data_IF_236769026200
#
_entry.id   IF_236769026200
#
_cell.length_a   1.000
_cell.length_b   1.000
_cell.length_c   1.000
_cell.angle_alpha   90.00
_cell.angle_beta   90.00
_cell.angle_gamma   90.00
#
_symmetry.space_group_name_H-M   'P 1'
#
loop_
_entity.id
_entity.type
_entity.pdbx_description
1 polymer ?
#
# COMPACT_ATOMS: atom_id res chain seq x y z
N UNK A 1 -1.25 -4.42 -15.62
CA UNK A 1 -2.35 -4.00 -15.43
C UNK A 1 -3.13 -4.36 -14.12
N UNK A 2 -3.61 -4.04 -12.99
CA UNK A 2 -4.51 -4.80 -12.50
C UNK A 2 -5.76 -3.93 -12.73
N UNK A 3 -6.93 -5.24 -12.50
CA UNK A 3 -8.27 -4.48 -13.36
C UNK A 3 -9.55 -5.47 -12.16
N UNK A 4 -10.71 -4.35 -11.55
CA UNK A 4 -11.47 -5.23 -11.03
C UNK A 4 -13.00 -4.72 -11.57
N UNK A 5 -13.64 -5.34 -11.57
CA UNK A 5 -14.87 -5.50 -12.60
C UNK A 5 -15.88 -5.89 -11.63
N UNK A 6 -16.41 -4.86 -10.74
CA UNK A 6 -18.09 -4.64 -9.64
C UNK A 6 -17.76 -6.14 -8.85
N UNK A 7 -16.56 -6.06 -8.68
CA UNK A 7 -16.10 -7.12 -7.42
C UNK A 7 -16.51 -6.55 -6.19
N UNK A 8 -17.69 -8.12 -5.35
CA UNK A 8 -18.13 -8.07 -4.23
C UNK A 8 -17.20 -9.38 -3.55
N UNK A 9 -17.25 -8.91 -2.06
CA UNK A 9 -16.83 -9.96 -1.14
C UNK A 9 -17.98 -9.87 0.17
N UNK A 10 -18.24 -11.34 0.61
CA UNK A 10 -18.93 -10.69 1.77
C UNK A 10 -18.63 -12.15 2.95
N UNK A 11 -18.49 -12.05 3.80
CA UNK A 11 -18.32 -13.39 4.78
C UNK A 11 -19.63 -13.22 5.79
N UNK A 12 -20.55 -14.43 5.60
CA UNK A 12 -21.49 -14.56 5.91
C UNK A 12 -22.70 -13.64 6.09
N UNK A 13 -23.21 -12.60 6.75
CA UNK A 13 -23.66 -11.30 6.71
C UNK A 13 -23.17 -9.89 6.43
N UNK A 14 -22.35 -10.07 6.20
CA UNK A 14 -20.82 -8.93 6.42
C UNK A 14 -20.50 -8.73 5.34
N UNK A 15 -20.84 -7.89 4.32
CA UNK A 15 -20.20 -7.25 2.71
C UNK A 15 -19.06 -6.58 3.14
N UNK A 16 -18.11 -6.73 2.88
CA UNK A 16 -16.68 -6.57 3.04
C UNK A 16 -16.88 -5.41 1.72
N UNK A 17 -16.65 -5.79 0.48
CA UNK A 17 -16.69 -5.32 -0.67
C UNK A 17 -17.33 -5.46 -1.55
N UNK A 18 -18.20 -4.19 -2.20
CA UNK A 18 -19.56 -3.93 -2.79
C UNK A 18 -19.35 -3.46 -4.21
N UNK A 19 -19.31 -4.28 -5.07
CA UNK A 19 -19.52 -3.74 -6.36
C UNK A 19 -18.27 -2.83 -6.98
N UNK A 20 -17.45 -3.18 -6.31
CA UNK A 20 -16.40 -2.18 -6.49
C UNK A 20 -15.04 -2.99 -7.62
N UNK A 21 -15.61 -1.35 -8.71
CA UNK A 21 -14.19 -1.34 -10.02
C UNK A 21 -13.45 -0.74 -10.19
N UNK A 22 -12.26 -0.88 -10.73
CA UNK A 22 -11.62 -0.12 -10.31
C UNK A 22 -9.88 -0.62 -11.23
N UNK A 23 -9.22 0.02 -11.82
CA UNK A 23 -7.94 -0.15 -12.94
C UNK A 23 -6.83 0.74 -12.14
N UNK A 24 -5.27 -0.19 -12.28
CA UNK A 24 -4.30 0.51 -11.50
C UNK A 24 -3.40 -0.15 -12.13
N UNK A 25 -2.91 0.93 -13.57
CA UNK A 25 -1.65 1.07 -14.23
C UNK A 25 -0.52 -0.01 -14.13
N UNK A 26 0.25 -0.43 -14.98
CA UNK A 26 1.43 -1.20 -14.90
C UNK A 26 2.50 -0.03 -14.78
N UNK A 27 3.23 -0.16 -13.70
CA UNK A 27 4.20 0.65 -13.20
C UNK A 27 4.20 1.91 -12.58
N UNK A 28 3.11 2.21 -11.92
CA UNK A 28 2.85 2.86 -10.63
C UNK A 28 2.36 2.60 -9.31
N UNK A 29 2.57 3.54 -8.22
CA UNK A 29 2.87 3.35 -7.07
C UNK A 29 1.15 3.68 -6.91
N UNK A 30 -0.20 3.10 -6.26
CA UNK A 30 -1.18 3.57 -6.05
C UNK A 30 -1.54 3.12 -4.64
N UNK A 31 -1.98 4.00 -3.90
CA UNK A 31 -2.22 4.45 -2.58
C UNK A 31 -3.71 3.81 -2.04
N UNK A 32 -3.91 3.28 -1.68
CA UNK A 32 -5.35 2.82 -1.15
C UNK A 32 -5.62 3.39 0.37
N UNK A 33 -6.59 4.31 -0.09
CA UNK A 33 -6.80 4.94 1.93
C UNK A 33 -8.35 4.58 1.81
N UNK A 34 -8.58 4.60 3.53
CA UNK A 34 -9.53 4.12 4.28
C UNK A 34 -9.31 3.86 5.41
N UNK A 35 -10.27 4.34 6.53
CA UNK A 35 -10.53 3.84 8.00
C UNK A 35 -10.18 1.94 7.79
N UNK A 36 -10.23 1.84 9.33
CA UNK A 36 -10.01 0.60 9.82
C UNK A 36 -11.57 -0.10 9.56
N UNK A 37 -11.78 -1.10 8.78
CA UNK A 37 -12.79 -1.81 8.28
C UNK A 37 -13.29 -1.76 7.58
N UNK A 38 -12.73 -0.52 6.58
CA UNK A 38 -12.96 -0.24 5.39
C UNK A 38 -13.23 -0.94 3.82
N UNK A 39 -12.34 -2.36 4.01
CA UNK A 39 -12.12 -3.10 3.21
C UNK A 39 -10.74 -3.24 2.56
N UNK A 40 -9.69 -2.49 2.95
CA UNK A 40 -8.67 -2.77 2.23
C UNK A 40 -7.78 -3.74 2.47
N UNK A 41 -7.56 -4.34 3.66
CA UNK A 41 -7.14 -5.83 3.05
C UNK A 41 -7.73 -6.58 2.81
N UNK A 42 -8.78 -6.91 3.18
CA UNK A 42 -10.18 -7.63 2.48
C UNK A 42 -9.36 -7.72 0.35
N UNK A 43 -9.38 -6.17 0.13
CA UNK A 43 -9.04 -6.04 -1.28
C UNK A 43 -7.88 -6.53 -1.89
N UNK A 44 -6.92 -6.67 -0.81
CA UNK A 44 -5.47 -6.92 -1.07
C UNK A 44 -5.61 -8.73 -1.27
N UNK A 45 -6.11 -9.37 -0.08
CA UNK A 45 -5.96 -10.20 -0.10
C UNK A 45 -6.83 -11.46 -1.78
N UNK A 46 -7.81 -10.24 -1.94
CA UNK A 46 -8.76 -10.87 -3.22
C UNK A 46 -7.94 -10.42 -4.60
N UNK A 47 -6.79 -9.80 -4.71
CA UNK A 47 -5.83 -9.56 -5.19
C UNK A 47 -4.60 -10.18 -5.63
N UNK A 48 -4.18 -10.35 -4.33
CA UNK A 48 -3.17 -11.93 -3.68
C UNK A 48 -3.88 -13.02 -4.16
N UNK A 49 -4.95 -13.87 -4.39
CA UNK A 49 -5.43 -14.87 -5.20
C UNK A 49 -5.83 -15.81 -3.48
N UNK A 50 -5.90 -15.16 -2.62
CA UNK A 50 -6.04 -15.69 -1.41
C UNK A 50 -7.64 -16.11 -0.81
N UNK A 51 -8.18 -14.96 -1.12
CA UNK A 51 -9.67 -14.95 -1.11
C UNK A 51 -10.10 -15.13 -2.50
N UNK A 52 -11.19 -16.04 -2.64
CA UNK A 52 -12.49 -16.01 -3.95
C UNK A 52 -13.45 -14.94 -3.89
N UNK A 53 -13.42 -13.87 -4.60
CA UNK A 53 -14.47 -13.73 -4.83
C UNK A 53 -16.72 -14.07 -4.97
N UNK A 54 -17.11 -13.22 -4.07
CA UNK A 54 -18.30 -13.68 -4.15
C UNK A 54 -18.89 -13.73 -5.39
N UNK A 55 -18.67 -12.68 -6.08
CA UNK A 55 -19.46 -11.91 -7.16
C UNK A 55 -18.62 -10.75 -8.01
N UNK A 56 -18.40 -10.89 -9.48
CA UNK A 56 -17.20 -10.19 -10.10
C UNK A 56 -16.22 -10.63 -10.54
N UNK A 57 -15.27 -9.95 -11.06
CA UNK A 57 -14.01 -10.39 -11.41
C UNK A 57 -12.88 -9.69 -11.06
N UNK A 58 -11.48 -10.53 -10.81
CA UNK A 58 -10.47 -9.63 -10.88
C UNK A 58 -9.53 -10.54 -11.63
N UNK A 59 -8.77 -9.34 -12.37
CA UNK A 59 -8.00 -9.99 -13.67
C UNK A 59 -6.28 -9.29 -13.65
N UNK A 60 -5.38 -9.62 -13.58
CA UNK A 60 -3.61 -9.17 -13.84
C UNK A 60 -3.27 -9.48 -14.85
N UNK A 61 -2.91 -8.14 -16.01
CA UNK A 61 -2.63 -8.53 -17.18
C UNK A 61 -3.69 -9.00 -17.86
N UNK A 62 -4.82 -9.07 -17.58
CA UNK A 62 -5.60 -9.93 -18.57
C UNK A 62 -5.97 -11.30 -18.02
N UNK A 63 -5.44 -11.55 -17.03
CA UNK A 63 -5.59 -13.16 -16.44
C UNK A 63 -6.18 -13.31 -15.12
N UNK A 64 -7.03 -14.07 -14.68
CA UNK A 64 -7.34 -14.07 -13.51
C UNK A 64 -6.75 -14.57 -12.85
N UNK A 65 -6.87 -13.64 -11.47
CA UNK A 65 -5.81 -14.14 -10.53
C UNK A 65 -6.38 -15.57 -9.05
N UNK A 66 -7.50 -16.17 -9.17
CA UNK A 66 -7.59 -16.87 -8.32
C UNK A 66 -7.33 -18.08 -8.98
N UNK A 67 -6.74 -18.97 -7.86
CA UNK A 67 -6.83 -20.23 -8.59
C UNK A 67 -5.29 -20.51 -9.51
N UNK A 68 -5.03 -19.60 -10.11
CA UNK A 68 -3.89 -19.39 -11.26
C UNK A 68 -2.75 -19.13 -10.32
N UNK A 69 -1.71 -20.30 -10.46
CA UNK A 69 -0.42 -20.33 -9.96
C UNK A 69 1.00 -19.31 -10.68
N UNK A 70 0.52 -19.45 -12.04
CA UNK A 70 1.47 -18.31 -12.77
C UNK A 70 1.36 -16.81 -12.60
N UNK A 71 -0.17 -16.40 -12.35
CA UNK A 71 -0.46 -15.17 -11.93
C UNK A 71 0.27 -14.92 -10.89
N UNK A 72 0.00 -15.83 -9.37
CA UNK A 72 0.27 -15.84 -8.49
C UNK A 72 2.37 -15.53 -8.07
N UNK A 73 2.83 -16.51 -9.08
CA UNK A 73 4.24 -15.86 -9.27
C UNK A 73 4.78 -14.80 -9.22
N UNK A 74 4.02 -14.20 -10.11
CA UNK A 74 4.60 -12.24 -10.31
C UNK A 74 3.69 -11.39 -9.12
N UNK A 75 3.24 -12.05 -8.07
CA UNK A 75 2.93 -11.11 -7.25
C UNK A 75 3.71 -11.23 -5.63
N UNK A 76 3.83 -10.54 -4.92
CA UNK A 76 4.29 -10.48 -3.69
C UNK A 76 3.29 -9.98 -2.55
N UNK A 77 2.81 -10.31 -1.45
CA UNK A 77 1.80 -9.88 -0.64
C UNK A 77 2.34 -9.52 0.44
N UNK A 78 2.51 -8.52 1.23
CA UNK A 78 2.54 -8.65 2.79
C UNK A 78 1.90 -8.31 3.37
N UNK A 79 0.63 -8.67 4.20
CA UNK A 79 0.01 -8.36 5.07
C UNK A 79 0.36 -7.15 6.38
N UNK A 80 -0.88 -6.74 6.77
CA UNK A 80 -0.57 -6.52 8.15
C UNK A 80 0.48 -7.00 9.34
N UNK A 81 -0.29 -8.12 9.88
CA UNK A 81 0.08 -9.24 10.39
C UNK A 81 0.61 -10.47 9.61
N UNK A 82 2.27 -10.26 9.53
CA UNK A 82 3.19 -11.58 8.95
C UNK A 82 3.00 -12.17 9.84
N UNK A 83 2.53 -13.73 8.96
CA UNK A 83 2.76 -15.12 9.59
C UNK A 83 4.37 -14.77 10.16
N UNK A 84 4.58 -15.50 10.70
CA UNK A 84 6.27 -16.63 11.50
C UNK A 84 5.76 -17.90 11.51
N UNK A 85 6.73 -18.64 10.89
CA UNK A 85 6.99 -20.41 10.63
C UNK A 85 7.75 -20.08 11.94
N UNK A 86 7.32 -21.07 13.04
CA UNK A 86 8.29 -21.21 14.25
C UNK A 86 9.68 -21.51 14.16
N UNK A 87 10.36 -20.86 14.72
CA UNK A 87 11.77 -21.36 14.42
C UNK A 87 12.75 -20.34 13.29
N UNK A 88 11.95 -20.07 12.38
CA UNK A 88 12.28 -19.01 11.19
C UNK A 88 13.52 -18.05 11.52
N UNK A 89 14.66 -17.91 10.89
CA UNK A 89 15.10 -16.47 10.46
C UNK A 89 14.97 -16.05 8.61
N UNK A 90 15.35 -14.73 8.98
CA UNK A 90 15.39 -13.98 7.49
C UNK A 90 16.48 -15.05 6.73
N UNK A 91 16.89 -15.54 7.07
CA UNK A 91 18.15 -16.88 5.83
C UNK A 91 17.04 -18.02 5.71
N UNK A 92 16.24 -18.63 6.52
CA UNK A 92 15.61 -19.84 6.08
C UNK A 92 14.83 -19.25 5.63
N UNK A 93 13.67 -18.04 5.91
CA UNK A 93 12.80 -17.82 4.59
C UNK A 93 13.71 -17.21 3.49
N UNK A 94 14.48 -16.70 2.95
CA UNK A 94 14.82 -16.29 1.90
C UNK A 94 15.26 -18.11 1.40
N UNK A 95 15.91 -19.28 1.48
CA UNK A 95 15.72 -20.13 1.28
C UNK A 95 14.15 -20.83 0.74
N UNK A 96 13.16 -20.99 1.34
CA UNK A 96 12.12 -21.13 1.04
C UNK A 96 11.82 -20.22 0.02
N UNK A 97 11.62 -18.99 -0.38
CA UNK A 97 11.03 -18.15 -1.50
C UNK A 97 12.25 -18.11 -2.49
N UNK A 98 13.28 -18.53 -2.38
CA UNK A 98 14.15 -18.75 -3.39
C UNK A 98 13.64 -20.10 -4.20
N UNK A 99 12.94 -21.05 -3.46
CA UNK A 99 12.37 -22.46 -3.52
C UNK A 99 10.83 -22.27 -4.54
N UNK A 100 9.96 -21.13 -4.26
CA UNK A 100 8.52 -20.73 -4.38
C UNK A 100 8.81 -20.04 -5.63
N UNK A 101 9.69 -19.05 -5.48
CA UNK A 101 9.54 -17.40 -6.12
C UNK A 101 10.41 -17.27 -7.80
N UNK A 102 10.28 -18.11 -8.88
CA UNK A 102 11.19 -18.31 -10.06
C UNK A 102 11.93 -17.39 -10.30
N UNK A 103 11.15 -15.89 -10.16
CA UNK A 103 11.93 -14.69 -9.84
C UNK A 103 13.38 -14.38 -9.06
N UNK A 104 13.41 -15.38 -8.18
CA UNK A 104 14.43 -14.95 -6.66
C UNK A 104 15.54 -14.64 -7.77
N UNK A 105 16.06 -13.43 -7.17
CA UNK A 105 16.98 -12.80 -6.85
C UNK A 105 18.08 -12.98 -5.51
N UNK A 106 19.47 -14.13 -5.58
CA UNK A 106 20.20 -14.08 -4.71
C UNK A 106 21.17 -12.77 -4.54
N UNK A 107 21.53 -11.88 -5.87
CA UNK A 107 22.08 -10.65 -5.40
C UNK A 107 21.24 -9.67 -5.20
N UNK A 108 20.12 -9.20 -5.34
CA UNK A 108 19.04 -8.93 -5.07
C UNK A 108 19.09 -9.26 -3.17
N UNK A 109 18.87 -9.66 -2.92
CA UNK A 109 18.63 -10.35 -1.62
C UNK A 109 20.22 -9.69 -1.01
N UNK A 110 21.06 -10.39 -1.02
CA UNK A 110 22.47 -10.02 -0.51
C UNK A 110 22.59 -8.42 -0.50
N UNK A 111 22.25 -7.72 -1.54
CA UNK A 111 22.52 -6.43 -1.41
C UNK A 111 21.74 -5.77 -0.17
N UNK A 112 20.04 -5.98 -0.61
CA UNK A 112 19.50 -5.58 0.80
C UNK A 112 19.74 -5.89 2.01
N UNK A 113 20.38 -6.66 2.24
CA UNK A 113 20.55 -7.44 3.51
C UNK A 113 21.84 -6.33 4.11
N UNK A 114 22.98 -6.21 2.96
CA UNK A 114 23.73 -5.66 3.52
C UNK A 114 23.14 -3.25 3.78
N UNK A 115 22.74 -3.54 2.92
CA UNK A 115 21.79 -2.13 3.19
C UNK A 115 21.19 -1.60 4.69
N UNK A 116 20.43 -3.28 5.35
CA UNK A 116 19.60 -3.28 6.42
C UNK A 116 20.25 -3.44 7.78
N UNK A 117 20.48 -2.81 8.77
CA UNK A 117 21.16 -3.40 9.44
C UNK A 117 20.50 -4.90 10.70
N UNK A 118 20.36 -6.36 10.12
CA UNK A 118 19.38 -6.82 10.47
C UNK A 118 20.17 -8.20 10.36
N UNK A 119 20.72 -8.65 11.56
CA UNK A 119 21.44 -9.96 10.95
C UNK A 119 20.27 -10.83 10.42
N UNK A 120 20.94 -11.56 9.30
CA UNK A 120 20.05 -12.93 8.96
C UNK A 120 19.55 -14.09 9.35
N UNK A 121 20.64 -15.00 10.67
CA UNK A 121 20.14 -15.45 11.43
C UNK A 121 19.54 -15.64 12.56
N UNK A 122 19.15 -14.05 12.82
CA UNK A 122 18.36 -13.61 13.55
C UNK A 122 16.84 -14.58 13.72
N UNK A 123 16.22 -15.43 14.99
CA UNK A 123 15.10 -15.93 14.77
C UNK A 123 14.06 -14.51 14.77
N UNK A 124 13.07 -15.30 13.98
CA UNK A 124 11.97 -13.91 13.65
C UNK A 124 11.10 -13.77 14.82
N UNK A 125 11.43 -14.70 15.80
CA UNK A 125 10.25 -14.45 17.01
C UNK A 125 10.92 -13.88 17.86
N UNK A 126 12.21 -13.24 17.92
CA UNK A 126 13.15 -11.87 18.74
C UNK A 126 12.88 -10.75 18.36
N UNK A 127 12.27 -10.61 16.74
CA UNK A 127 12.43 -9.40 16.05
C UNK A 127 10.87 -8.39 16.70
N UNK A 128 11.33 -7.54 16.78
CA UNK A 128 10.36 -6.13 17.08
C UNK A 128 9.30 -6.34 15.71
N UNK A 129 8.13 -5.96 16.12
CA UNK A 129 7.29 -5.38 14.58
C UNK A 129 7.80 -4.95 13.50
N UNK A 130 8.64 -3.70 13.59
CA UNK A 130 9.56 -3.11 12.48
C UNK A 130 10.58 -3.97 12.11
N UNK A 131 11.05 -5.06 12.99
CA UNK A 131 12.25 -5.22 11.90
C UNK A 131 11.57 -6.97 11.54
N UNK A 132 10.43 -7.03 11.66
CA UNK A 132 9.60 -8.54 11.10
C UNK A 132 8.88 -7.81 9.67
N UNK A 133 9.04 -6.39 9.83
CA UNK A 133 8.16 -5.77 8.54
C UNK A 133 9.58 -5.35 7.78
N UNK A 134 10.62 -4.95 8.41
CA UNK A 134 11.93 -4.62 7.05
C UNK A 134 12.00 -6.02 6.39
N UNK A 135 12.52 -7.63 7.04
CA UNK A 135 12.70 -8.25 6.66
C UNK A 135 11.36 -8.83 5.72
N UNK A 136 10.50 -9.10 6.44
CA UNK A 136 9.04 -9.07 5.16
C UNK A 136 9.94 -8.15 3.60
N UNK A 137 9.69 -7.11 4.04
CA UNK A 137 10.23 -6.06 2.44
C UNK A 137 11.52 -6.65 2.07
N UNK A 138 12.48 -6.61 2.23
CA UNK A 138 13.53 -7.32 1.82
C UNK A 138 13.42 -8.84 1.06
N UNK A 139 12.78 -10.05 1.45
CA UNK A 139 12.61 -10.84 1.06
C UNK A 139 11.69 -10.74 0.13
N UNK A 140 10.48 -9.90 0.00
CA UNK A 140 9.46 -9.59 -1.25
C UNK A 140 10.11 -9.14 -2.32
N UNK A 141 10.96 -7.84 -2.24
CA UNK A 141 11.33 -7.68 -3.21
C UNK A 141 12.80 -8.33 -3.35
N UNK A 142 13.45 -9.10 -2.53
CA UNK A 142 13.84 -10.32 -2.94
C UNK A 142 13.86 -11.45 -4.45
N UNK A 143 12.17 -11.49 -4.17
CA UNK A 143 11.74 -12.41 -5.12
C UNK A 143 11.37 -11.81 -6.26
N UNK A 144 11.93 -10.15 -6.39
CA UNK A 144 11.18 -9.75 -7.91
C UNK A 144 9.89 -9.37 -8.26
N UNK A 145 9.03 -9.45 -7.65
CA UNK A 145 7.75 -9.25 -8.12
C UNK A 145 7.30 -8.30 -9.04
N UNK A 146 6.40 -8.80 -9.58
CA UNK A 146 5.78 -7.57 -10.87
C UNK A 146 5.02 -6.54 -10.28
N UNK A 147 3.91 -7.43 -9.19
CA UNK A 147 3.10 -6.72 -8.29
C UNK A 147 3.50 -6.54 -6.99
N UNK A 148 3.90 -6.01 -6.60
CA UNK A 148 4.03 -5.71 -5.30
C UNK A 148 2.49 -5.09 -4.34
N UNK A 149 2.23 -5.84 -3.34
CA UNK A 149 0.91 -5.43 -2.44
C UNK A 149 1.30 -5.51 -1.37
N UNK A 150 1.12 -4.31 -0.15
CA UNK A 150 1.35 -4.12 0.74
C UNK A 150 0.40 -3.34 1.65
N UNK A 151 -0.23 -4.22 3.16
CA UNK A 151 -0.39 -3.61 3.59
C UNK A 151 -0.27 -2.89 5.09
N UNK A 152 -0.56 -1.81 5.22
CA UNK A 152 -0.28 -1.46 6.64
C UNK A 152 1.84 -1.28 6.79
N UNK A 153 2.08 -1.67 5.68
CA UNK A 153 3.88 -1.70 5.22
C UNK A 153 4.58 -0.66 5.95
N UNK A 154 4.20 0.78 6.66
CA UNK A 154 4.86 1.22 6.93
C UNK A 154 4.74 1.31 8.98
N UNK A 155 4.24 0.60 9.39
CA UNK A 155 3.58 0.59 10.55
C UNK A 155 4.87 -0.17 11.32
N UNK A 156 5.32 0.59 12.46
CA UNK A 156 6.40 0.18 13.41
C UNK A 156 7.60 0.30 12.92
N UNK A 157 7.97 0.98 11.57
CA UNK A 157 9.35 1.59 11.09
C UNK A 157 9.14 2.44 11.78
N UNK A 158 10.83 2.29 12.16
CA UNK A 158 11.02 4.22 12.37
C UNK A 158 11.38 4.95 11.06
N UNK A 159 11.56 6.42 11.53
CA UNK A 159 11.56 6.85 10.31
C UNK A 159 12.70 6.97 9.52
N UNK A 160 13.68 6.71 10.14
CA UNK A 160 15.13 6.52 8.96
C UNK A 160 15.01 5.21 7.84
N UNK A 161 13.96 4.02 8.57
CA UNK A 161 14.23 2.96 7.81
C UNK A 161 12.59 3.13 6.84
N UNK A 162 11.88 3.84 6.92
CA UNK A 162 10.84 4.18 6.54
C UNK A 162 10.81 5.22 5.17
N UNK A 163 12.13 5.78 5.62
CA UNK A 163 12.49 6.67 4.03
C UNK A 163 13.48 5.62 3.04
N UNK A 164 14.49 4.74 3.73
CA UNK A 164 15.02 3.53 2.95
C UNK A 164 14.28 3.02 2.23
N UNK A 165 13.02 2.83 2.91
CA UNK A 165 12.24 1.38 2.44
C UNK A 165 10.95 2.48 1.41
N UNK A 166 10.89 3.39 1.36
CA UNK A 166 10.18 4.10 0.27
C UNK A 166 10.99 4.63 -0.74
N UNK A 167 12.32 4.99 -0.53
CA UNK A 167 13.05 4.99 -1.69
C UNK A 167 13.62 3.49 -2.66
N UNK A 168 13.46 2.74 -1.71
CA UNK A 168 13.76 1.31 -2.63
C UNK A 168 12.87 0.45 -3.37
N UNK A 169 11.14 1.01 -2.94
CA UNK A 169 10.25 0.72 -3.39
C UNK A 169 10.32 1.86 -5.01
N UNK A 170 10.34 3.14 -4.91
CA UNK A 170 10.43 4.09 -5.99
C UNK A 170 11.29 3.14 -6.77
N UNK A 171 12.39 3.02 -6.36
CA UNK A 171 13.83 2.95 -7.52
C UNK A 171 13.22 1.59 -8.07
N UNK A 172 12.19 0.47 -7.60
CA UNK A 172 11.97 -0.87 -8.04
C UNK A 172 10.97 -0.18 -9.22
N UNK A 173 10.38 0.65 -8.86
CA UNK A 173 8.99 0.74 -10.08
C UNK A 173 9.87 1.93 -11.03
N UNK A 174 10.61 2.73 -11.27
CA UNK A 174 11.26 3.34 -12.21
C UNK A 174 12.02 2.31 -12.92
N UNK A 175 13.03 1.61 -11.81
CA UNK A 175 14.27 0.80 -12.89
C UNK A 175 13.14 -0.50 -13.47
N UNK A 176 12.38 -1.33 -12.73
CA UNK A 176 11.74 -2.69 -13.36
C UNK A 176 10.28 -2.01 -13.88
N UNK A 177 9.62 -1.59 -13.66
CA UNK A 177 8.32 -1.20 -13.61
C UNK A 177 7.49 -1.97 -12.95
N UNK A 178 8.02 -2.07 -11.61
CA UNK A 178 7.28 -2.67 -10.79
C UNK A 178 6.03 -2.07 -10.77
N UNK A 179 4.46 -3.13 -10.36
CA UNK A 179 3.47 -2.01 -9.85
C UNK A 179 3.03 -2.50 -8.53
N UNK A 180 2.98 -1.29 -7.65
CA UNK A 180 2.82 -1.30 -6.15
C UNK A 180 1.85 -0.65 -5.34
N UNK A 181 0.68 -1.58 -5.36
CA UNK A 181 -0.28 -1.39 -4.10
C UNK A 181 -0.41 -1.08 -3.11
N UNK A 182 -0.07 0.39 -2.26
CA UNK A 182 0.18 0.34 -0.70
C UNK A 182 -1.80 0.63 -0.03
N UNK A 183 -1.83 -0.19 0.66
CA UNK A 183 -3.10 -0.03 1.86
C UNK A 183 -2.39 0.79 2.89
N UNK A 184 -3.23 2.36 3.06
CA UNK A 184 -2.66 2.43 4.47
C UNK A 184 -4.33 3.41 4.94
N UNK A 185 -4.40 3.40 6.63
CA UNK A 185 -5.44 4.25 6.84
C UNK A 185 -4.65 5.85 7.33
N UNK A 186 -3.38 6.16 6.91
CA UNK A 186 -2.60 7.38 6.95
C UNK A 186 -2.10 8.20 5.86
N UNK A 187 -3.22 9.27 5.34
CA UNK A 187 -2.66 9.33 4.18
C UNK A 187 -1.09 10.12 3.51
N UNK A 188 -0.92 10.65 4.73
CA UNK A 188 0.40 11.38 4.68
C UNK A 188 1.39 10.23 4.56
N UNK A 189 1.30 9.18 4.99
CA UNK A 189 2.36 8.19 4.50
C UNK A 189 2.59 8.01 2.99
N UNK A 190 1.32 8.02 2.33
CA UNK A 190 1.34 7.96 0.85
C UNK A 190 1.31 9.13 -0.42
N UNK A 191 1.16 10.10 0.04
CA UNK A 191 1.12 11.24 -0.38
C UNK A 191 2.92 11.87 -0.68
N UNK A 192 3.77 11.79 -0.32
CA UNK A 192 4.83 11.36 -1.24
C UNK A 192 5.38 10.48 -1.77
N UNK A 193 4.67 9.58 -2.14
CA UNK A 193 4.97 7.82 -2.60
C UNK A 193 3.92 7.72 -3.73
N UNK A 194 3.06 7.83 -3.64
CA UNK A 194 1.94 7.27 -4.63
C UNK A 194 1.89 8.81 -5.89
N UNK A 195 1.59 7.74 -7.20
CA UNK A 195 1.46 8.39 -8.61
C UNK A 195 -0.52 8.68 -8.12
N UNK A 196 -1.01 7.96 -7.86
CA UNK A 196 -2.54 7.81 -7.61
C UNK A 196 -2.70 7.38 -6.30
N UNK A 197 -3.95 7.70 -5.87
CA UNK A 197 -4.81 7.39 -4.63
C UNK A 197 -6.34 6.73 -4.78
N UNK A 198 -6.78 6.06 -4.62
CA UNK A 198 -8.41 5.80 -4.05
C UNK A 198 -8.96 6.05 -2.33
N UNK A 199 -9.64 5.95 -2.64
CA UNK A 199 -10.16 6.59 -1.23
C UNK A 199 -11.40 5.03 -1.13
N UNK A 200 -10.96 4.16 0.21
CA UNK A 200 -12.08 3.19 -0.02
C UNK A 200 -13.05 3.52 1.46
N UNK A 201 -14.27 3.53 1.60
CA UNK A 201 -15.29 3.26 2.42
C UNK A 201 -15.99 2.57 2.26
N UNK A 202 -16.41 1.97 3.68
CA UNK A 202 -17.94 1.14 3.56
C UNK A 202 -17.93 0.67 2.56
N UNK A 203 -16.50 -0.67 2.01
CA UNK A 203 -16.69 -0.88 0.70
C UNK A 203 -16.50 -0.61 -0.62
N UNK A 204 -16.72 0.58 -0.66
CA UNK A 204 -16.99 1.22 -1.73
C UNK A 204 -15.45 2.37 -2.48
N UNK A 205 -15.16 2.08 -3.79
CA UNK A 205 -14.04 3.38 -4.10
C UNK A 205 -14.64 4.16 -3.80
N UNK A 206 -14.75 5.58 -2.69
CA UNK A 206 -15.49 7.20 -3.22
C UNK A 206 -15.16 7.76 -4.33
N UNK A 207 -13.90 7.64 -4.24
CA UNK A 207 -12.72 8.41 -5.30
C UNK A 207 -11.55 7.32 -6.03
N UNK A 208 -10.77 7.81 -7.25
CA UNK A 208 -9.94 7.13 -7.16
C UNK A 208 -9.37 8.47 -8.61
N UNK A 209 -7.80 9.04 -7.86
CA UNK A 209 -7.52 10.08 -8.83
C UNK A 209 -5.69 10.27 -8.78
N UNK A 210 -5.46 11.09 -9.78
CA UNK A 210 -3.75 11.49 -9.42
C UNK A 210 -3.65 12.56 -8.15
N UNK A 211 -2.49 11.75 -7.52
CA UNK A 211 -2.10 12.48 -6.43
C UNK A 211 -1.90 14.03 -6.89
N UNK A 212 -1.31 14.15 -7.85
CA UNK A 212 -0.99 16.07 -8.61
C UNK A 212 -1.90 16.73 -8.49
N UNK A 213 -3.11 15.92 -9.10
CA UNK A 213 -4.80 16.57 -9.48
C UNK A 213 -4.92 17.09 -8.11
N UNK A 214 -4.91 16.28 -6.85
CA UNK A 214 -5.28 16.52 -5.65
C UNK A 214 -5.14 17.47 -5.02
N UNK A 215 -3.78 17.58 -5.28
CA UNK A 215 -2.74 18.54 -4.49
C UNK A 215 -3.27 20.16 -5.19
N UNK A 216 -3.45 19.97 -6.73
CA UNK A 216 -4.01 21.30 -7.43
C UNK A 216 -5.66 21.60 -6.91
N UNK A 217 -6.43 21.16 -6.10
CA UNK A 217 -7.32 20.56 -6.15
C UNK A 217 -7.97 21.66 -5.11
N UNK A 218 -6.87 21.41 -4.23
CA UNK A 218 -7.01 22.12 -2.57
C UNK A 218 -6.00 22.78 -2.41
N UNK A 219 -5.60 24.14 -1.81
CA UNK A 219 -4.92 25.39 -0.97
C UNK A 219 -5.30 25.10 0.04
N UNK A 220 -3.88 24.87 1.33
CA UNK A 220 -4.23 25.75 2.33
C UNK A 220 -3.50 27.13 2.50
N UNK A 221 -4.98 28.24 2.39
CA UNK A 221 -4.15 29.55 3.16
C UNK A 221 -4.29 29.66 3.96
N UNK A 222 -3.00 30.46 4.73
CA UNK A 222 -2.72 31.08 6.03
C UNK A 222 -2.84 32.27 5.56
N UNK A 223 -3.92 33.57 6.46
CA UNK A 223 -3.54 34.74 6.42
C UNK A 223 -3.61 35.29 7.92
N UNK A 224 -3.34 36.67 8.36
CA UNK A 224 -3.78 37.39 9.42
C UNK A 224 -4.20 38.63 8.53
N UNK A 225 -5.72 38.92 9.15
CA UNK A 225 -6.15 39.70 9.04
C UNK A 225 -6.70 41.04 10.30
N UNK A 226 -7.09 41.85 10.21
CA UNK A 226 -7.53 42.82 10.87
C UNK A 226 -8.53 43.75 10.48
N UNK A 227 -10.01 43.36 10.28
CA UNK A 227 -10.50 42.57 11.13
C UNK A 227 -10.73 41.51 10.59
N UNK A 228 -10.70 40.52 11.05
CA UNK A 228 -11.07 39.00 10.78
C UNK A 228 -12.38 38.81 10.21
N UNK A 229 -12.23 38.47 8.55
CA UNK A 229 -13.33 38.09 7.26
C UNK A 229 -14.01 37.37 8.27
N UNK A 230 -15.28 37.60 7.87
CA UNK A 230 -16.37 35.96 8.71
C UNK A 230 -16.19 34.99 7.17
N UNK A 231 -16.86 33.79 7.61
CA UNK A 231 -16.97 32.87 6.90
C UNK A 231 -17.63 32.73 5.23
N UNK A 232 -18.19 33.71 5.62
CA UNK A 232 -19.50 33.85 4.24
C UNK A 232 -18.93 35.02 3.63
N UNK A 233 -18.19 35.81 3.93
CA UNK A 233 -17.46 37.07 3.36
C UNK A 233 -16.22 36.30 2.78
N UNK A 234 -15.69 35.46 3.44
CA UNK A 234 -14.37 34.76 2.52
C UNK A 234 -15.40 33.28 1.37
N UNK A 235 -16.28 33.03 1.79
CA UNK A 235 -17.12 32.14 1.07
C UNK A 235 -17.36 32.64 0.09
N UNK A 236 -17.40 33.70 -0.31
CA UNK A 236 -18.30 34.77 -2.25
C UNK A 236 -16.75 35.13 -2.65
N UNK A 237 -15.52 34.54 -2.28
CA UNK A 237 -14.47 34.81 -2.86
C UNK A 237 -13.90 33.07 -3.18
N UNK A 238 -13.37 32.01 -2.70
CA UNK A 238 -13.44 30.56 -2.15
C UNK A 238 -14.46 29.85 -2.07
N UNK A 239 -14.36 28.49 -2.62
CA UNK A 239 -14.95 27.73 -1.85
C UNK A 239 -13.94 26.87 -1.20
N UNK A 240 -14.75 27.52 0.21
CA UNK A 240 -14.53 27.01 1.97
C UNK A 240 -15.03 25.41 1.90
N UNK A 241 -13.71 24.37 2.55
CA UNK A 241 -14.35 23.43 2.72
C UNK A 241 -14.01 23.02 3.97
N UNK A 242 -12.95 24.02 5.30
CA UNK A 242 -13.05 23.55 6.37
C UNK A 242 -11.96 25.91 6.81
N UNK A 243 -12.37 26.10 8.07
CA UNK A 243 -11.89 27.33 8.46
C UNK A 243 -11.23 27.11 10.07
N UNK A 244 -10.41 27.18 10.11
CA UNK A 244 -9.80 27.21 11.59
C UNK A 244 -9.12 28.08 12.21
N UNK A 245 -9.62 29.27 12.73
CA UNK A 245 -8.94 30.12 13.19
C UNK A 245 -8.31 30.12 14.56
N UNK A 246 -7.31 30.24 14.72
CA UNK A 246 -6.02 30.83 15.85
C UNK A 246 -5.98 32.14 16.20
N UNK A 247 -5.78 32.32 17.57
CA UNK A 247 -5.62 34.02 17.99
C UNK A 247 -4.17 33.86 18.00
N UNK A 248 -3.35 34.71 17.27
CA UNK A 248 -1.72 34.83 17.72
C UNK A 248 -1.58 36.18 18.18
N UNK A 249 -1.33 35.78 19.65
CA UNK A 249 -0.92 37.22 20.48
C UNK A 249 0.47 37.68 19.89
N UNK A 250 0.63 39.04 19.52
CA UNK A 250 1.67 39.92 19.05
C UNK A 250 2.11 40.30 19.97
#
# INVERSE_FOLDING_TARGET
>A
MIKTVSLTKTFGPTTALENLSTTIESGSIYGLVGSNGAGKSTLLHLLAGIYRPTSGSIEIDGQPVYENSACKQQIFFIPDEIYQQPGASMESMAKLYACLYTQWSQQRYEQLVQRFPIDPKRKLSTCSKGMRRQIAIILGMSCMPKYLLLDEAFDGLDPVIRVAVRKLISDDVIERGTTVLIASHNLRELEDLCDQVGLLHGGHILFQRELDQLRCDFAKIQFAARPLPSREQLAQLFPIISMHLSLIHI
#
